data_IF_597879881978
#
_entry.id   IF_597879881978
#
_cell.length_a   1.000
_cell.length_b   1.000
_cell.length_c   1.000
_cell.angle_alpha   90.00
_cell.angle_beta   90.00
_cell.angle_gamma   90.00
#
_symmetry.space_group_name_H-M   'P 1'
#
loop_
_entity.id
_entity.type
_entity.pdbx_description
1 polymer ?
#
# COMPACT_ATOMS: atom_id res chain seq x y z
N UNK A 1 6.89 12.79 68.50
CA UNK A 1 8.27 13.00 69.53
C UNK A 1 9.03 11.63 69.33
N UNK A 2 10.10 11.43 69.52
CA UNK A 2 11.12 12.38 68.87
C UNK A 2 12.48 11.33 67.83
N UNK A 3 12.94 12.53 67.05
CA UNK A 3 14.47 12.61 66.85
C UNK A 3 15.27 11.95 67.12
N UNK A 4 16.40 11.68 66.13
CA UNK A 4 17.42 11.53 66.20
C UNK A 4 18.55 11.28 65.05
N UNK A 5 19.01 11.34 64.07
CA UNK A 5 20.70 12.14 63.67
C UNK A 5 21.37 11.16 63.95
N UNK A 6 22.21 10.43 63.30
CA UNK A 6 23.70 10.23 62.94
C UNK A 6 23.94 10.36 61.74
N UNK A 7 24.88 10.99 60.90
CA UNK A 7 26.42 11.44 60.68
C UNK A 7 27.15 10.81 60.26
N UNK A 8 27.61 10.71 59.31
CA UNK A 8 29.23 10.59 58.75
C UNK A 8 30.29 9.22 59.43
N UNK A 9 30.39 9.06 57.65
CA UNK A 9 32.08 8.64 57.52
C UNK A 9 32.65 8.09 55.71
N UNK A 10 33.30 9.20 55.59
CA UNK A 10 34.12 9.26 54.37
C UNK A 10 35.12 8.11 54.51
N UNK A 11 35.42 7.43 53.54
CA UNK A 11 36.00 6.66 53.35
C UNK A 11 36.47 7.10 52.09
N UNK A 12 37.67 7.33 51.23
CA UNK A 12 38.41 7.53 49.96
C UNK A 12 39.28 6.54 50.24
N UNK A 13 39.22 5.63 48.77
CA UNK A 13 40.33 4.49 48.86
C UNK A 13 40.78 4.67 47.01
N UNK A 14 41.64 6.04 46.77
CA UNK A 14 42.35 6.27 45.62
C UNK A 14 43.85 4.94 45.43
N UNK A 15 42.40 4.06 44.59
CA UNK A 15 43.54 3.00 43.78
C UNK A 15 43.67 3.43 41.97
N UNK A 16 44.99 4.00 41.62
CA UNK A 16 45.48 4.46 40.39
C UNK A 16 46.02 3.23 40.20
N UNK A 17 45.69 3.00 38.72
CA UNK A 17 45.86 1.62 37.98
C UNK A 17 46.20 2.06 36.75
N UNK A 18 47.59 2.91 36.37
CA UNK A 18 47.96 2.96 34.89
C UNK A 18 47.82 1.87 34.28
N UNK A 19 47.44 2.28 33.38
CA UNK A 19 47.83 1.52 31.63
C UNK A 19 47.29 0.12 31.00
N UNK A 20 46.14 0.37 30.46
CA UNK A 20 46.02 -0.36 28.90
C UNK A 20 45.19 0.71 27.85
N UNK A 21 46.11 1.11 27.26
CA UNK A 21 45.15 1.86 26.33
C UNK A 21 45.43 0.75 24.91
N UNK A 22 44.16 0.01 24.64
CA UNK A 22 43.91 -0.49 22.70
C UNK A 22 42.51 0.03 23.50
N UNK A 23 42.41 1.73 22.05
CA UNK A 23 41.44 1.82 21.23
C UNK A 23 41.28 1.18 20.21
N UNK A 24 40.63 -0.35 20.16
CA UNK A 24 40.05 -0.30 19.36
C UNK A 24 39.01 0.72 18.97
N UNK A 25 39.37 1.73 17.95
CA UNK A 25 37.76 2.43 17.56
C UNK A 25 36.81 1.46 16.34
N UNK A 26 35.97 0.62 17.02
CA UNK A 26 34.69 0.41 16.40
C UNK A 26 34.30 1.96 16.17
N UNK A 27 34.04 2.04 14.91
CA UNK A 27 32.50 2.92 14.25
C UNK A 27 31.61 2.68 14.57
N UNK A 28 30.52 3.12 15.01
CA UNK A 28 29.48 2.21 14.96
C UNK A 28 28.31 2.54 13.14
N UNK A 29 29.02 0.95 12.91
CA UNK A 29 27.82 1.03 11.70
C UNK A 29 26.48 1.59 11.80
N UNK A 30 26.19 2.79 11.44
CA UNK A 30 25.04 3.48 11.51
C UNK A 30 23.77 2.39 10.48
N UNK A 31 23.51 1.90 11.80
CA UNK A 31 21.90 0.75 12.04
C UNK A 31 20.95 1.66 10.46
N UNK A 32 21.05 2.28 9.68
CA UNK A 32 20.07 2.95 8.80
C UNK A 32 18.43 2.22 9.19
N UNK A 33 18.16 2.40 10.27
CA UNK A 33 16.39 2.31 10.51
C UNK A 33 15.44 3.22 9.73
N UNK A 34 16.20 3.92 8.43
CA UNK A 34 15.05 4.80 7.94
C UNK A 34 13.62 3.56 7.47
N UNK A 35 12.78 4.12 7.13
CA UNK A 35 11.61 3.57 7.03
C UNK A 35 11.86 3.12 5.34
N UNK A 36 11.72 2.02 4.92
CA UNK A 36 11.89 1.36 3.97
C UNK A 36 11.65 2.00 2.54
N UNK A 37 12.28 2.88 2.27
CA UNK A 37 12.48 4.05 1.01
C UNK A 37 11.51 3.95 -0.75
N UNK A 38 11.02 2.53 -0.41
CA UNK A 38 10.27 2.34 -1.50
C UNK A 38 9.43 3.21 -1.72
N UNK A 39 8.95 4.32 -1.38
CA UNK A 39 7.74 5.06 -1.73
C UNK A 39 8.45 6.44 -2.34
N UNK A 40 9.83 6.56 -1.90
CA UNK A 40 10.30 7.89 -2.82
C UNK A 40 10.78 7.43 -4.21
N UNK A 41 11.20 5.97 -4.29
CA UNK A 41 11.40 5.17 -6.02
C UNK A 41 10.25 5.12 -6.65
N UNK A 42 8.88 5.36 -6.53
CA UNK A 42 7.49 5.02 -6.86
C UNK A 42 7.29 6.46 -7.73
N UNK A 43 7.80 8.02 -7.26
CA UNK A 43 7.27 9.07 -7.68
C UNK A 43 8.16 9.64 -8.63
N UNK A 44 9.04 8.65 -9.01
CA UNK A 44 9.80 9.10 -10.42
C UNK A 44 9.55 8.33 -11.86
N UNK A 45 8.86 7.43 -11.78
CA UNK A 45 8.01 6.94 -12.86
C UNK A 45 6.40 7.90 -13.12
N UNK A 46 6.02 8.07 -14.43
CA UNK A 46 4.97 8.65 -15.29
C UNK A 46 3.66 8.32 -14.62
N UNK A 47 3.71 7.37 -13.23
CA UNK A 47 2.71 7.59 -12.26
C UNK A 47 1.78 7.04 -12.79
N UNK A 48 1.88 5.77 -13.34
CA UNK A 48 1.03 4.57 -14.32
C UNK A 48 1.34 3.43 -13.61
N UNK A 49 0.30 2.38 -12.84
CA UNK A 49 0.44 1.88 -11.82
C UNK A 49 -0.57 0.91 -12.53
N UNK A 50 -0.30 -0.88 -12.30
CA UNK A 50 -1.24 -1.64 -12.44
C UNK A 50 -1.04 -2.36 -11.09
N UNK A 51 -2.34 -2.55 -10.11
CA UNK A 51 -2.23 -3.61 -9.28
C UNK A 51 -2.56 -5.12 -9.06
N UNK A 52 -1.74 -5.62 -8.86
CA UNK A 52 -1.41 -7.39 -9.08
C UNK A 52 -2.14 -8.15 -7.97
N UNK A 53 -3.06 -8.29 -8.32
CA UNK A 53 -3.83 -9.17 -7.40
C UNK A 53 -3.67 -10.21 -7.57
N UNK A 54 -3.28 -11.05 -6.12
CA UNK A 54 -3.01 -12.43 -6.51
C UNK A 54 -3.61 -13.23 -5.05
N UNK A 55 -4.60 -12.63 -4.10
CA UNK A 55 -4.87 -13.24 -3.13
C UNK A 55 -6.70 -13.39 -3.62
N UNK A 56 -7.22 -12.49 -4.29
CA UNK A 56 -8.71 -12.17 -5.09
C UNK A 56 -9.49 -11.77 -3.86
N UNK A 57 -9.31 -11.48 -2.50
CA UNK A 57 -10.13 -11.21 -1.24
C UNK A 57 -10.10 -9.84 -1.06
N UNK A 58 -11.56 -10.10 -0.75
CA UNK A 58 -12.23 -8.31 0.17
C UNK A 58 -10.64 -7.61 0.38
N UNK A 59 -10.30 -7.76 1.40
CA UNK A 59 -9.18 -7.09 2.20
C UNK A 59 -7.98 -6.88 1.57
N UNK A 60 -7.70 -7.68 0.03
CA UNK A 60 -6.73 -7.26 -0.67
C UNK A 60 -6.77 -6.10 -1.61
N UNK A 61 -8.12 -6.08 -2.39
CA UNK A 61 -8.99 -4.86 -2.91
C UNK A 61 -8.77 -3.94 -2.02
N UNK A 62 -9.57 -4.30 -0.91
CA UNK A 62 -9.64 -2.86 0.25
C UNK A 62 -8.05 -1.88 0.60
N UNK A 63 -7.20 -3.19 0.16
CA UNK A 63 -6.07 -2.43 0.71
C UNK A 63 -5.02 -1.71 -0.52
N UNK A 64 -5.78 -2.46 -1.49
CA UNK A 64 -5.37 -1.88 -3.08
C UNK A 64 -6.02 -0.26 -3.38
N UNK A 65 -7.39 -0.17 -2.86
CA UNK A 65 -8.03 1.26 -2.94
C UNK A 65 -7.19 1.85 -1.96
N UNK A 66 -6.92 1.73 -0.45
CA UNK A 66 -6.69 2.59 0.17
C UNK A 66 -5.33 3.23 -0.21
N UNK A 67 -4.16 1.84 -0.66
CA UNK A 67 -3.15 2.53 -1.47
C UNK A 67 -3.39 3.49 -2.34
N UNK A 68 -4.26 3.43 -3.14
CA UNK A 68 -4.02 4.18 -3.97
C UNK A 68 -5.24 5.56 -3.48
N UNK A 69 -5.18 6.02 -2.75
CA UNK A 69 -6.15 7.10 -1.92
C UNK A 69 -4.64 7.72 -1.78
N UNK A 70 -3.65 7.25 -0.96
CA UNK A 70 -2.41 7.03 -0.75
C UNK A 70 -1.91 7.83 -1.52
N UNK A 71 -1.30 7.52 -2.66
CA UNK A 71 -0.48 7.92 -3.76
C UNK A 71 -1.07 9.02 -4.55
N UNK A 72 -2.38 9.00 -4.23
CA UNK A 72 -3.30 10.39 -4.96
C UNK A 72 -3.40 11.11 -4.11
N UNK A 73 -3.17 11.47 -2.69
CA UNK A 73 -2.75 12.21 -1.47
C UNK A 73 -1.52 12.73 -1.75
N UNK A 74 -0.40 11.72 -1.79
CA UNK A 74 0.77 12.13 -2.43
C UNK A 74 1.50 13.40 -3.34
N UNK A 75 1.11 12.72 -4.44
CA UNK A 75 1.01 13.60 -6.18
C UNK A 75 1.02 15.03 -5.57
N UNK A 76 2.15 15.69 -6.22
CA UNK A 76 2.47 16.96 -6.33
C UNK A 76 1.37 17.69 -6.88
N UNK A 77 1.12 18.89 -6.31
CA UNK A 77 -0.06 19.84 -6.93
C UNK A 77 0.33 20.27 -8.11
N UNK A 78 -0.81 19.77 -9.01
CA UNK A 78 -1.00 19.96 -10.65
C UNK A 78 -0.52 18.95 -11.02
N UNK A 79 -0.13 18.25 -10.44
CA UNK A 79 -0.09 16.43 -11.48
C UNK A 79 -1.01 15.67 -10.74
N UNK A 80 -2.44 15.76 -10.80
CA UNK A 80 -3.72 14.71 -10.64
C UNK A 80 -3.44 13.06 -10.60
N UNK A 81 -2.77 12.89 -11.50
CA UNK A 81 -2.91 12.03 -12.76
C UNK A 81 -2.21 10.93 -12.27
N UNK A 82 -2.28 9.83 -11.10
CA UNK A 82 -2.01 8.50 -10.81
C UNK A 82 -2.79 8.05 -11.33
N UNK A 83 -2.21 7.40 -12.50
CA UNK A 83 -3.16 6.64 -13.53
C UNK A 83 -3.07 5.42 -13.12
N UNK A 84 -3.79 4.53 -11.61
CA UNK A 84 -3.63 3.15 -11.39
C UNK A 84 -4.88 2.46 -11.93
N UNK A 85 -4.38 1.53 -12.56
CA UNK A 85 -5.53 0.73 -13.13
C UNK A 85 -5.70 -0.90 -12.05
N UNK A 86 -6.81 -1.05 -12.10
CA UNK A 86 -7.26 -2.56 -11.20
C UNK A 86 -7.70 -3.42 -12.48
N UNK A 87 -7.39 -4.52 -13.01
CA UNK A 87 -8.18 -5.76 -13.74
C UNK A 87 -8.17 -6.30 -13.16
N UNK A 88 -9.60 -6.48 -12.88
CA UNK A 88 -10.78 -7.71 -12.27
C UNK A 88 -10.65 -9.32 -12.91
N UNK A 89 -9.97 -10.37 -12.67
CA UNK A 89 -10.11 -11.21 -13.75
C UNK A 89 -10.17 -12.24 -12.82
N UNK A 90 -10.38 -12.85 -11.59
CA UNK A 90 -10.66 -13.54 -10.64
C UNK A 90 -11.81 -13.79 -10.19
N UNK A 91 -12.03 -14.53 -8.72
CA UNK A 91 -12.88 -14.47 -7.91
C UNK A 91 -13.41 -13.52 -7.02
N UNK A 92 -12.57 -12.32 -6.95
CA UNK A 92 -13.00 -10.66 -6.49
C UNK A 92 -14.13 -10.12 -7.58
N UNK A 93 -14.50 -10.39 -8.77
CA UNK A 93 -15.46 -9.54 -9.54
C UNK A 93 -16.44 -9.80 -8.68
N UNK A 94 -16.83 -10.77 -8.06
CA UNK A 94 -18.45 -11.27 -7.13
C UNK A 94 -18.41 -9.96 -6.23
N UNK A 95 -17.48 -9.45 -5.93
CA UNK A 95 -17.37 -8.20 -4.85
C UNK A 95 -18.01 -6.74 -5.61
N UNK A 96 -17.80 -7.07 -6.98
CA UNK A 96 -18.64 -5.85 -7.47
C UNK A 96 -19.91 -6.36 -8.06
N UNK A 97 -20.64 -7.40 -8.10
CA UNK A 97 -21.43 -7.87 -8.33
C UNK A 97 -22.59 -7.29 -7.63
N UNK A 98 -23.64 -6.43 -8.21
CA UNK A 98 -24.89 -6.20 -7.73
C UNK A 98 -25.56 -6.91 -7.12
N UNK A 99 -26.09 -8.22 -6.64
CA UNK A 99 -26.28 -8.81 -5.86
C UNK A 99 -25.65 -9.06 -4.37
N UNK A 100 -24.83 -8.95 -4.63
CA UNK A 100 -23.64 -8.50 -3.72
C UNK A 100 -22.96 -7.64 -2.93
N UNK A 101 -23.88 -6.35 -3.65
CA UNK A 101 -23.48 -4.63 -3.15
C UNK A 101 -23.87 -4.64 -1.68
N UNK A 102 -24.91 -4.96 -1.07
CA UNK A 102 -25.16 -5.14 0.09
C UNK A 102 -23.87 -5.51 1.55
N UNK A 103 -23.22 -6.53 0.94
CA UNK A 103 -22.26 -7.30 1.66
C UNK A 103 -20.79 -6.28 1.67
N UNK A 104 -20.37 -5.75 0.63
CA UNK A 104 -19.46 -5.07 0.49
C UNK A 104 -19.76 -3.33 0.16
N UNK A 105 -20.68 -3.16 0.20
CA UNK A 105 -20.90 -2.13 -0.17
C UNK A 105 -19.94 -0.80 0.27
N UNK A 106 -18.99 -0.56 1.29
CA UNK A 106 -18.15 0.39 1.60
C UNK A 106 -16.92 0.44 0.22
N UNK A 107 -16.58 -1.02 -0.11
CA UNK A 107 -15.31 -1.52 -1.10
C UNK A 107 -16.14 -1.02 -2.42
N UNK A 108 -16.69 -1.11 -2.78
CA UNK A 108 -17.70 -0.51 -4.11
C UNK A 108 -17.89 0.79 -4.12
N UNK A 109 -18.38 1.80 -3.20
CA UNK A 109 -18.25 3.00 -3.07
C UNK A 109 -17.39 3.39 -3.00
N UNK A 110 -16.48 3.12 -2.07
CA UNK A 110 -15.06 3.25 -2.37
C UNK A 110 -14.06 3.58 -3.69
N UNK A 111 -14.37 2.41 -4.49
CA UNK A 111 -13.43 2.04 -5.66
C UNK A 111 -14.38 3.57 -6.81
N UNK A 112 -16.17 3.51 -6.42
CA UNK A 112 -16.65 4.28 -7.56
C UNK A 112 -16.33 5.54 -7.33
N UNK A 113 -16.53 6.51 -6.04
CA UNK A 113 -15.42 7.44 -5.78
C UNK A 113 -13.88 7.41 -6.36
N UNK A 114 -13.14 6.86 -6.10
CA UNK A 114 -11.70 6.82 -6.56
C UNK A 114 -11.41 6.73 -8.10
N UNK A 115 -12.91 6.00 -8.76
CA UNK A 115 -12.98 6.27 -10.31
C UNK A 115 -13.49 7.77 -10.80
N UNK A 116 -14.59 7.71 -10.27
CA UNK A 116 -14.82 9.17 -10.45
C UNK A 116 -14.31 10.54 -10.40
N UNK A 117 -12.63 10.19 -9.32
CA UNK A 117 -11.66 11.20 -9.21
C UNK A 117 -10.76 10.94 -10.23
N UNK A 118 -10.70 10.23 -11.20
CA UNK A 118 -9.80 9.82 -11.49
C UNK A 118 -8.39 9.17 -11.69
N UNK A 119 -8.15 8.33 -10.39
CA UNK A 119 -7.67 7.89 -9.44
C UNK A 119 -7.41 6.68 -10.00
N UNK A 120 -8.51 5.77 -9.98
CA UNK A 120 -8.11 4.54 -11.15
C UNK A 120 -9.01 4.53 -11.97
N UNK A 121 -8.64 3.33 -12.69
CA UNK A 121 -9.40 3.07 -13.58
C UNK A 121 -9.80 1.22 -13.87
N UNK A 122 -10.98 1.01 -13.26
CA UNK A 122 -11.42 0.15 -12.78
C UNK A 122 -11.58 -1.36 -14.28
N UNK A 123 -11.18 -2.00 -14.41
CA UNK A 123 -11.45 -2.68 -15.48
C UNK A 123 -11.93 -4.04 -15.02
N UNK A 124 -13.17 -5.06 -15.59
CA UNK A 124 -13.16 -6.47 -15.78
C UNK A 124 -13.70 -7.67 -16.47
N UNK A 125 -13.15 -8.68 -16.54
CA UNK A 125 -12.99 -9.39 -17.11
C UNK A 125 -14.21 -10.45 -17.55
N UNK A 126 -14.67 -9.71 -19.03
CA UNK A 126 -15.82 -10.66 -19.37
C UNK A 126 -15.96 -12.12 -19.39
N UNK A 127 -14.50 -12.49 -19.71
CA UNK A 127 -15.00 -14.40 -19.80
C UNK A 127 -15.06 -14.95 -18.69
N UNK A 128 -14.41 -13.80 -17.65
CA UNK A 128 -14.80 -14.35 -16.00
C UNK A 128 -16.03 -14.23 -15.49
N UNK A 129 -17.07 -12.95 -15.78
CA UNK A 129 -17.99 -12.77 -15.63
C UNK A 129 -18.95 -14.28 -15.97
N UNK A 130 -19.22 -14.12 -17.16
CA UNK A 130 -19.56 -15.69 -18.24
C UNK A 130 -18.99 -16.86 -17.00
N UNK A 131 -18.23 -17.20 -16.53
CA UNK A 131 -17.99 -18.06 -15.45
C UNK A 131 -18.40 -18.42 -14.41
N UNK A 132 -18.60 -17.18 -14.27
CA UNK A 132 -19.55 -16.47 -12.45
C UNK A 132 -20.76 -16.45 -12.74
N UNK A 133 -22.13 -16.50 -14.12
CA UNK A 133 -22.83 -16.46 -14.65
C UNK A 133 -23.81 -14.73 -13.71
N UNK A 134 -22.74 -13.44 -14.22
CA UNK A 134 -22.52 -12.22 -13.86
C UNK A 134 -22.94 -11.89 -15.61
N UNK A 135 -24.31 -11.13 -15.36
CA UNK A 135 -24.70 -10.09 -16.27
C UNK A 135 -24.22 -9.11 -16.41
N UNK A 136 -23.97 -8.28 -17.85
CA UNK A 136 -23.64 -6.92 -17.44
C UNK A 136 -24.46 -5.77 -16.91
N UNK A 137 -25.35 -6.24 -16.65
CA UNK A 137 -26.23 -5.42 -15.83
C UNK A 137 -26.54 -5.33 -14.46
N UNK A 138 -25.56 -6.32 -14.14
CA UNK A 138 -25.15 -6.60 -12.43
C UNK A 138 -23.85 -5.85 -12.15
N UNK A 139 -23.16 -5.56 -13.46
CA UNK A 139 -22.10 -4.59 -12.76
C UNK A 139 -22.28 -3.09 -12.68
N UNK A 140 -21.42 -2.40 -11.82
CA UNK A 140 -21.39 -1.02 -11.56
C UNK A 140 -20.92 -0.16 -12.86
N UNK A 141 -21.65 0.95 -13.39
CA UNK A 141 -21.32 1.40 -14.70
C UNK A 141 -20.07 1.80 -14.91
N UNK A 142 -19.45 2.69 -13.52
CA UNK A 142 -18.10 2.99 -13.37
C UNK A 142 -17.07 1.86 -14.17
N UNK A 143 -17.75 0.57 -13.93
CA UNK A 143 -16.07 -0.50 -14.45
C UNK A 143 -16.55 -0.80 -15.90
N UNK A 144 -15.03 -0.43 -16.48
CA UNK A 144 -14.93 -1.09 -17.81
C UNK A 144 -14.80 -2.34 -18.38
N UNK A 145 -16.10 -2.85 -19.10
CA UNK A 145 -15.43 -4.77 -19.43
C UNK A 145 -14.79 -4.57 -20.46
N UNK A 146 -13.55 -5.59 -20.44
CA UNK A 146 -12.82 -5.89 -20.99
C UNK A 146 -12.88 -7.65 -21.50
N UNK A 147 -12.63 -8.14 -22.39
CA UNK A 147 -13.12 -9.39 -23.38
C UNK A 147 -12.02 -10.42 -22.31
N UNK A 148 -10.78 -10.03 -22.32
CA UNK A 148 -10.21 -11.16 -21.33
C UNK A 148 -9.34 -9.91 -20.51
N UNK A 149 -9.24 -10.69 -19.15
CA UNK A 149 -8.39 -9.37 -18.31
C UNK A 149 -6.48 -9.43 -18.48
N UNK A 150 -6.06 -10.98 -18.38
CA UNK A 150 -4.55 -11.08 -18.67
C UNK A 150 -4.30 -10.33 -20.17
N UNK A 151 -4.83 -10.14 -21.12
CA UNK A 151 -4.37 -9.72 -22.26
C UNK A 151 -4.10 -8.14 -21.90
N UNK A 152 -5.70 -7.85 -21.19
CA UNK A 152 -5.70 -6.19 -20.58
C UNK A 152 -4.43 -5.40 -20.05
N UNK A 153 -4.37 -6.65 -19.07
CA UNK A 153 -2.83 -6.44 -18.14
C UNK A 153 -1.75 -6.43 -18.82
N UNK A 154 -1.61 -6.94 -19.68
CA UNK A 154 -0.46 -7.14 -20.35
C UNK A 154 -0.45 -5.84 -21.95
N UNK A 155 -1.52 -5.41 -22.04
CA UNK A 155 -1.96 -4.22 -23.19
C UNK A 155 -1.49 -2.74 -21.92
N UNK A 156 -1.75 -2.94 -20.66
CA UNK A 156 -1.45 -1.97 -19.78
C UNK A 156 -0.19 -1.74 -20.00
N UNK A 157 0.63 -2.84 -19.65
CA UNK A 157 1.95 -2.93 -19.45
C UNK A 157 2.87 -2.42 -20.63
N UNK A 158 2.52 -2.73 -21.78
CA UNK A 158 2.95 -2.20 -23.28
C UNK A 158 2.70 -1.28 -23.08
N UNK A 159 1.79 -0.14 -22.29
CA UNK A 159 1.60 1.42 -21.79
C UNK A 159 2.48 1.92 -21.28
N UNK A 160 3.43 1.04 -20.58
CA UNK A 160 4.25 1.73 -19.64
C UNK A 160 3.32 1.97 -18.06
N UNK A 161 2.81 0.89 -18.27
CA UNK A 161 2.40 0.60 -16.70
C UNK A 161 2.65 -0.62 -15.72
N UNK A 162 3.32 0.15 -14.81
CA UNK A 162 4.36 -1.00 -13.93
C UNK A 162 3.59 -1.41 -12.05
N UNK A 163 3.82 -3.08 -12.17
CA UNK A 163 2.91 -3.24 -10.93
C UNK A 163 2.95 -2.82 -9.61
N UNK A 164 2.26 -2.59 -9.38
CA UNK A 164 2.86 -2.13 -7.56
C UNK A 164 2.45 -3.28 -6.66
#
# INVERSE_FOLDING_TARGET
MPRQFILASLIAVLIAFAGYTSQSRMTPEAINTGPPSSVATLTKQDGRYLFNIVLHTPEEIAGMLARAEQLAAAAPAGNPRVGIALALHGPEIDIFARRNYGKFQPLVDLAARLDAANIIDVKMCVTEMQLRDIGKEDIPAFIDLVPFGPDEEERLRRRGYVYL
#
